data_IF_156504727555
#
_entry.id   IF_156504727555
#
_cell.length_a   1.000
_cell.length_b   1.000
_cell.length_c   1.000
_cell.angle_alpha   90.00
_cell.angle_beta   90.00
_cell.angle_gamma   90.00
#
_symmetry.space_group_name_H-M   'P 1'
#
loop_
_entity.id
_entity.type
_entity.pdbx_description
1 polymer ?
#
# COMPACT_ATOMS: atom_id res chain seq x y z
N UNK A 1 -7.98 10.29 18.57
CA UNK A 1 -7.31 10.29 17.56
C UNK A 1 -6.06 9.20 17.29
N UNK A 2 -5.95 8.45 16.71
CA UNK A 2 -4.97 7.39 16.84
C UNK A 2 -3.43 8.39 15.87
N UNK A 3 -2.51 7.81 16.12
CA UNK A 3 -1.42 8.25 15.76
C UNK A 3 -1.53 8.10 14.24
N UNK A 4 -1.74 7.13 13.23
CA UNK A 4 -2.24 7.36 11.60
C UNK A 4 -2.95 8.93 11.76
N UNK A 5 -3.86 8.69 12.85
CA UNK A 5 -4.74 10.30 12.26
C UNK A 5 -3.98 10.96 12.21
N UNK A 6 -3.41 11.33 13.13
CA UNK A 6 -2.48 12.52 13.45
C UNK A 6 -1.33 12.93 12.74
N UNK A 7 -0.49 11.66 11.70
CA UNK A 7 0.32 11.80 11.00
C UNK A 7 -0.82 12.32 9.14
N UNK A 8 -1.02 12.17 9.47
CA UNK A 8 -2.66 12.33 8.18
C UNK A 8 -2.93 13.79 8.49
N UNK A 9 -3.09 14.23 9.63
CA UNK A 9 -3.54 15.81 9.95
C UNK A 9 -2.25 16.82 9.47
N UNK A 10 -1.02 16.30 10.00
CA UNK A 10 0.06 17.10 10.26
C UNK A 10 0.61 17.26 8.55
N UNK A 11 0.46 16.55 7.71
CA UNK A 11 0.83 16.74 6.45
C UNK A 11 -0.55 16.55 5.45
N UNK A 12 -0.50 18.13 4.39
CA UNK A 12 -1.51 18.15 3.30
C UNK A 12 -1.53 17.00 2.04
N UNK A 13 -2.83 16.65 2.36
CA UNK A 13 -2.58 15.23 1.41
C UNK A 13 -4.03 15.15 0.49
N UNK A 14 -3.23 14.94 -0.98
CA UNK A 14 -4.32 14.84 -2.15
C UNK A 14 -4.97 13.48 -2.35
N UNK A 15 -6.02 12.92 -2.43
CA UNK A 15 -6.32 12.04 -2.74
C UNK A 15 -7.29 12.09 -4.00
N UNK A 16 -6.63 10.70 -4.65
CA UNK A 16 -7.38 10.56 -6.06
C UNK A 16 -7.77 9.16 -6.06
N UNK A 17 -9.26 8.78 -6.03
CA UNK A 17 -10.13 7.49 -5.82
C UNK A 17 -10.46 7.13 -7.55
N UNK A 18 -9.70 5.91 -7.74
CA UNK A 18 -10.83 5.43 -9.22
C UNK A 18 -10.88 4.32 -8.93
N UNK A 19 -12.62 3.75 -9.11
CA UNK A 19 -12.87 2.52 -8.68
C UNK A 19 -14.17 2.35 -9.55
N UNK A 20 -14.24 1.00 -9.31
CA UNK A 20 -15.29 0.66 -10.90
C UNK A 20 -16.40 0.04 -9.98
N UNK A 21 -17.77 0.23 -10.83
CA UNK A 21 -18.72 -0.20 -9.97
C UNK A 21 -18.98 -1.59 -9.55
N UNK A 22 -19.65 -1.45 -8.15
CA UNK A 22 -19.88 -3.02 -7.97
C UNK A 22 -18.83 -4.14 -7.88
N UNK A 23 -17.82 -3.33 -7.22
CA UNK A 23 -16.24 -4.11 -6.53
C UNK A 23 -16.67 -4.77 -5.29
N UNK A 24 -16.70 -6.35 -5.10
CA UNK A 24 -17.13 -7.03 -3.71
C UNK A 24 -16.02 -7.65 -3.18
N UNK A 25 -15.82 -7.86 -2.30
CA UNK A 25 -14.84 -8.66 -1.96
C UNK A 25 -14.87 -9.51 -0.63
N UNK A 26 -14.52 -11.32 -0.79
CA UNK A 26 -14.97 -11.58 0.22
C UNK A 26 -13.56 -11.90 1.41
N UNK A 27 -13.46 -10.51 2.15
CA UNK A 27 -12.48 -10.85 3.09
C UNK A 27 -12.77 -10.08 4.50
N UNK A 28 -12.35 -10.56 5.66
CA UNK A 28 -12.80 -9.51 6.91
C UNK A 28 -11.97 -7.84 6.57
N UNK A 29 -13.48 -7.40 6.77
CA UNK A 29 -13.12 -5.81 6.64
C UNK A 29 -12.37 -5.21 7.71
N UNK A 30 -12.50 -5.92 8.90
CA UNK A 30 -11.20 -5.26 9.64
C UNK A 30 -9.70 -5.91 9.42
N UNK A 31 -9.54 -6.15 9.02
CA UNK A 31 -8.57 -7.03 8.38
C UNK A 31 -7.63 -6.44 7.03
N UNK A 32 -9.01 -5.80 5.93
CA UNK A 32 -8.48 -5.47 4.65
C UNK A 32 -8.49 -3.84 5.19
N UNK A 33 -9.44 -3.03 6.33
CA UNK A 33 -9.56 -2.19 6.62
C UNK A 33 -7.90 -1.19 6.84
N UNK A 34 -7.36 -2.50 7.96
CA UNK A 34 -5.69 -2.11 7.87
C UNK A 34 -4.92 -2.47 6.73
N UNK A 35 -5.11 -3.06 6.01
CA UNK A 35 -3.93 -3.38 5.13
C UNK A 35 -4.43 -2.02 4.36
N UNK A 36 -4.98 -1.49 3.74
CA UNK A 36 -5.03 -0.23 3.22
C UNK A 36 -4.61 0.90 3.83
N UNK A 37 -5.21 0.82 5.69
CA UNK A 37 -4.69 1.94 6.04
C UNK A 37 -3.09 2.23 6.22
N UNK A 38 -2.59 0.75 6.94
CA UNK A 38 -0.97 0.49 6.54
C UNK A 38 -0.47 1.40 5.19
N UNK A 39 -0.93 1.16 3.95
CA UNK A 39 -0.31 1.12 2.87
C UNK A 39 -0.50 2.73 2.91
N UNK A 40 -1.67 3.36 2.98
CA UNK A 40 -1.79 4.76 3.08
C UNK A 40 -1.10 5.74 3.46
N UNK A 41 -0.63 4.90 4.96
CA UNK A 41 0.17 5.68 6.09
C UNK A 41 1.33 5.87 5.46
N UNK A 42 2.03 4.60 5.29
CA UNK A 42 3.30 4.78 4.47
C UNK A 42 3.14 5.38 3.45
N UNK A 43 2.78 5.56 2.43
CA UNK A 43 2.70 6.70 1.61
C UNK A 43 2.67 7.98 1.84
N UNK A 44 2.08 8.13 3.22
CA UNK A 44 1.82 9.84 3.88
C UNK A 44 3.40 9.89 4.21
N UNK A 45 3.86 9.21 4.73
CA UNK A 45 5.21 8.97 5.95
C UNK A 45 6.34 9.66 4.68
N UNK A 46 6.49 8.87 3.64
CA UNK A 46 7.39 8.78 2.56
C UNK A 46 7.23 9.71 1.44
N UNK A 47 6.61 10.49 1.74
CA UNK A 47 5.87 11.94 0.98
C UNK A 47 6.81 12.97 1.10
N UNK A 48 7.10 13.78 -0.02
CA UNK A 48 7.90 15.04 0.03
C UNK A 48 6.47 16.02 1.22
N UNK A 49 6.70 17.74 1.37
CA UNK A 49 5.99 18.51 2.10
C UNK A 49 4.51 18.01 2.31
N UNK A 50 4.22 17.81 0.64
CA UNK A 50 2.88 17.77 0.18
C UNK A 50 2.20 15.89 -0.26
N UNK A 51 1.46 15.28 0.23
CA UNK A 51 1.27 13.70 0.18
C UNK A 51 0.28 13.46 -1.56
N UNK A 52 0.34 13.12 -2.43
CA UNK A 52 -0.58 12.82 -3.68
C UNK A 52 -0.47 11.37 -3.41
N UNK A 53 -1.71 10.68 -3.48
CA UNK A 53 -1.99 9.53 -3.02
C UNK A 53 -3.17 9.07 -4.25
N UNK A 54 -2.72 8.31 -4.88
CA UNK A 54 -4.05 7.85 -6.37
C UNK A 54 -3.87 5.86 -5.50
N UNK A 55 -5.25 6.10 -5.44
CA UNK A 55 -6.05 4.38 -5.22
C UNK A 55 -7.00 4.57 -6.15
N UNK A 56 -7.10 3.16 -6.97
CA UNK A 56 -7.61 2.75 -7.98
C UNK A 56 -8.08 0.99 -7.35
N UNK A 57 -8.92 0.88 -8.01
CA UNK A 57 -9.59 -0.38 -7.67
C UNK A 57 -10.56 -1.17 -8.88
N UNK A 58 -10.15 -2.34 -9.75
CA UNK A 58 -10.49 -2.74 -10.52
C UNK A 58 -10.77 -4.06 -10.64
N UNK A 59 -11.93 -4.87 -11.18
CA UNK A 59 -12.31 -6.27 -10.86
C UNK A 59 -11.40 -6.86 -12.10
N UNK A 60 -10.86 -8.17 -12.04
CA UNK A 60 -10.17 -8.64 -13.27
C UNK A 60 -11.26 -10.06 -13.45
N UNK A 61 -12.23 -9.69 -14.51
CA UNK A 61 -12.82 -11.11 -14.91
C UNK A 61 -11.96 -12.44 -15.89
N UNK A 62 -11.26 -11.78 -16.60
CA UNK A 62 -10.71 -12.51 -17.49
C UNK A 62 -9.16 -13.17 -16.82
N UNK A 63 -8.92 -14.64 -17.30
CA UNK A 63 -7.74 -14.54 -17.03
C UNK A 63 -6.52 -13.80 -17.93
N UNK A 64 -6.37 -12.77 -16.55
CA UNK A 64 -4.88 -12.51 -16.90
C UNK A 64 -3.85 -12.88 -16.48
N UNK A 65 -2.76 -13.09 -16.92
CA UNK A 65 -1.68 -13.63 -16.40
C UNK A 65 -1.91 -14.99 -17.20
N UNK A 66 -3.17 -16.15 -17.46
CA UNK A 66 -3.28 -17.18 -16.95
C UNK A 66 -4.03 -17.48 -15.81
N UNK A 67 -4.34 -16.67 -15.03
CA UNK A 67 -5.71 -17.09 -13.62
C UNK A 67 -6.84 -16.85 -14.15
N UNK A 68 -7.12 -18.18 -13.72
CA UNK A 68 -8.72 -18.35 -14.70
C UNK A 68 -10.08 -18.11 -13.46
N UNK A 69 -9.16 -17.47 -12.04
CA UNK A 69 -10.26 -17.07 -11.34
C UNK A 69 -10.62 -15.38 -11.06
N UNK A 70 -11.49 -15.08 -10.83
CA UNK A 70 -11.73 -13.18 -10.52
C UNK A 70 -11.13 -12.91 -9.65
N UNK A 71 -10.34 -11.88 -9.99
CA UNK A 71 -9.94 -11.15 -8.61
C UNK A 71 -10.02 -9.73 -8.96
N UNK A 72 -9.92 -9.05 -7.61
CA UNK A 72 -10.00 -7.68 -7.28
C UNK A 72 -8.29 -6.97 -7.22
N UNK A 73 -7.95 -6.17 -8.06
CA UNK A 73 -6.64 -5.24 -8.07
C UNK A 73 -6.60 -3.79 -7.53
N UNK A 74 -5.97 -4.18 -6.72
CA UNK A 74 -5.83 -2.33 -5.72
C UNK A 74 -4.85 -1.79 -5.86
N UNK A 75 -4.78 -0.67 -6.19
CA UNK A 75 -3.49 0.02 -6.50
C UNK A 75 -3.65 0.96 -5.43
N UNK A 76 -2.53 1.29 -4.87
CA UNK A 76 -2.49 2.25 -4.55
C UNK A 76 -0.67 3.23 -4.21
N UNK A 77 -0.61 4.43 -4.82
CA UNK A 77 0.62 5.09 -5.74
C UNK A 77 0.87 6.62 -5.15
N UNK A 78 2.24 6.59 -4.54
CA UNK A 78 2.56 7.84 -3.77
C UNK A 78 3.12 8.30 -5.22
N UNK A 79 3.61 10.04 -4.63
CA UNK A 79 4.57 10.77 -5.92
C UNK A 79 5.70 10.99 -4.67
N UNK A 80 6.31 9.93 -3.72
CA UNK A 80 7.04 10.46 -2.95
C UNK A 80 8.60 10.40 -3.18
N UNK A 81 9.59 10.01 -2.37
CA UNK A 81 10.85 9.89 -2.56
C UNK A 81 11.15 8.72 -2.92
N UNK A 82 10.52 7.56 -3.43
CA UNK A 82 10.35 6.08 -3.77
C UNK A 82 11.97 5.36 -2.76
N UNK A 83 11.72 4.10 -3.61
CA UNK A 83 12.15 2.92 -2.58
C UNK A 83 13.58 2.71 -3.76
N UNK A 84 14.75 2.77 -3.05
CA UNK A 84 16.16 2.05 -4.08
C UNK A 84 15.72 0.39 -3.94
N UNK A 85 16.06 0.11 -5.42
CA UNK A 85 15.99 -1.55 -5.86
C UNK A 85 16.43 -2.51 -4.66
N UNK A 86 17.70 -2.09 -4.00
CA UNK A 86 18.26 -2.38 -3.32
C UNK A 86 17.06 -3.17 -1.81
N UNK A 87 16.39 -2.25 -1.39
CA UNK A 87 15.84 -2.35 -0.54
C UNK A 87 14.02 -2.60 -0.51
N UNK A 88 14.12 -2.89 -1.71
CA UNK A 88 12.63 -3.34 -2.26
C UNK A 88 12.18 -4.47 -1.85
N UNK A 89 13.47 -5.63 -1.58
CA UNK A 89 13.56 -7.13 -1.84
C UNK A 89 13.09 -7.18 -0.27
N UNK A 90 13.36 -6.20 0.80
CA UNK A 90 13.53 -6.75 2.35
C UNK A 90 12.03 -5.85 2.96
N UNK A 91 11.14 -4.89 2.01
CA UNK A 91 10.14 -4.25 2.37
C UNK A 91 9.14 -4.99 2.98
N UNK A 92 8.99 -6.10 3.08
CA UNK A 92 7.70 -7.23 3.47
C UNK A 92 8.22 -7.81 5.18
N UNK A 93 9.49 -7.75 5.49
CA UNK A 93 10.16 -8.90 6.30
C UNK A 93 9.76 -8.13 7.50
N UNK A 94 9.73 -8.71 8.59
CA UNK A 94 9.26 -8.35 9.76
C UNK A 94 10.38 -7.22 10.70
N UNK A 95 10.20 -6.47 10.91
CA UNK A 95 10.89 -5.28 11.77
C UNK A 95 11.80 -4.80 10.65
N UNK A 96 11.58 -4.71 9.39
CA UNK A 96 12.76 -4.07 8.43
C UNK A 96 11.74 -2.57 8.23
N UNK A 97 12.95 -1.72 8.18
CA UNK A 97 12.37 -0.25 8.01
C UNK A 97 13.77 0.33 6.84
N UNK A 98 13.23 0.96 5.95
CA UNK A 98 13.96 1.45 4.94
C UNK A 98 14.45 2.83 5.29
N UNK A 99 15.78 2.97 5.45
CA UNK A 99 16.24 3.89 6.07
C UNK A 99 15.94 5.04 5.26
N UNK A 100 15.41 6.42 6.10
CA UNK A 100 15.35 7.54 5.25
C UNK A 100 16.25 8.72 6.09
N UNK A 101 17.22 8.96 5.77
CA UNK A 101 18.00 9.87 6.72
C UNK A 101 17.42 10.79 8.01
N UNK A 102 17.40 11.79 7.87
CA UNK A 102 16.91 12.98 8.48
C UNK A 102 15.57 12.94 9.00
N UNK A 103 14.54 11.73 8.33
CA UNK A 103 12.82 11.49 8.34
C UNK A 103 13.04 11.18 10.28
N UNK A 104 13.66 11.53 11.07
CA UNK A 104 13.30 10.71 12.35
C UNK A 104 11.81 10.58 13.41
N UNK A 105 11.00 11.57 12.55
CA UNK A 105 9.63 11.62 12.95
C UNK A 105 8.72 10.57 12.09
N UNK A 106 9.13 9.13 11.64
CA UNK A 106 8.59 7.98 10.58
C UNK A 106 8.98 6.78 11.90
N UNK A 107 7.83 6.99 12.87
CA UNK A 107 7.36 6.14 13.65
C UNK A 107 6.99 4.32 13.17
N UNK A 108 7.08 3.79 13.29
CA UNK A 108 6.97 2.19 12.82
C UNK A 108 8.00 1.19 13.62
N UNK A 109 7.74 0.23 13.66
CA UNK A 109 8.48 -0.84 13.82
C UNK A 109 8.65 -2.15 12.96
N UNK A 110 8.05 -1.52 11.55
CA UNK A 110 8.53 -2.72 10.80
C UNK A 110 7.85 -3.70 10.44
N UNK A 111 6.34 -2.90 11.28
CA UNK A 111 5.29 -4.42 11.19
C UNK A 111 4.07 -3.76 10.00
N UNK A 112 4.13 -2.78 9.56
CA UNK A 112 2.99 -2.27 9.07
C UNK A 112 2.90 -3.38 7.26
N UNK A 113 4.18 -3.33 7.08
CA UNK A 113 3.86 -3.97 5.42
C UNK A 113 4.18 -5.40 5.38
N UNK A 114 4.65 -6.06 6.79
CA UNK A 114 4.92 -7.10 6.74
C UNK A 114 3.27 -8.25 7.57
N UNK A 115 2.55 -6.97 7.89
CA UNK A 115 0.95 -7.63 8.59
C UNK A 115 0.48 -7.04 7.17
N UNK A 116 0.81 -6.74 6.32
CA UNK A 116 0.00 -6.29 4.92
C UNK A 116 0.21 -7.30 4.31
N UNK A 117 1.61 -7.94 3.93
CA UNK A 117 1.90 -9.11 3.20
C UNK A 117 1.31 -10.44 3.92
N UNK A 118 1.02 -10.46 4.94
CA UNK A 118 0.78 -11.61 5.67
C UNK A 118 -0.41 -11.50 5.63
N UNK A 119 -1.53 -10.73 5.95
CA UNK A 119 -3.24 -10.65 6.00
C UNK A 119 -3.58 -10.84 4.44
N UNK A 120 -2.98 -10.12 3.46
CA UNK A 120 -3.15 -10.38 1.69
C UNK A 120 -2.81 -12.05 1.65
N UNK A 121 -1.89 -12.97 1.82
CA UNK A 121 -1.58 -14.21 1.68
C UNK A 121 -2.39 -14.63 2.53
N UNK A 122 -3.21 -14.62 3.50
CA UNK A 122 -3.97 -15.33 3.94
C UNK A 122 -5.26 -15.15 3.47
N UNK A 123 -5.17 -14.02 2.80
CA UNK A 123 -6.53 -13.54 1.29
C UNK A 123 -6.08 -14.99 0.32
N UNK A 124 -5.22 -15.49 0.09
CA UNK A 124 -4.91 -16.05 -1.56
C UNK A 124 -4.80 -14.99 -1.81
N UNK A 125 -4.11 -13.83 -2.37
CA UNK A 125 -3.94 -12.43 -2.44
C UNK A 125 -2.25 -12.72 -2.44
N UNK A 126 -1.71 -11.71 -3.43
CA UNK A 126 -0.40 -11.25 -3.39
C UNK A 126 -0.38 -10.09 -3.13
N UNK A 127 0.72 -8.96 -3.04
CA UNK A 127 1.38 -8.16 -2.96
C UNK A 127 2.44 -7.51 -3.46
N UNK A 128 2.59 -6.17 -4.13
CA UNK A 128 3.91 -6.48 -4.92
C UNK A 128 4.07 -5.13 -5.11
N UNK A 129 5.41 -4.30 -5.52
CA UNK A 129 6.11 -2.99 -5.39
C UNK A 129 6.19 -2.35 -6.22
N UNK A 130 6.52 -1.45 -7.21
CA UNK A 130 7.00 -0.59 -7.93
C UNK A 130 7.58 0.45 -7.60
N UNK A 131 8.42 0.49 -7.51
CA UNK A 131 9.21 2.07 -7.48
C UNK A 131 10.52 2.54 -7.79
N UNK A 132 10.67 3.89 -7.60
CA UNK A 132 11.85 3.87 -8.18
C UNK A 132 12.44 5.36 -7.28
N UNK A 133 13.61 5.54 -7.25
CA UNK A 133 14.12 6.77 -6.29
C UNK A 133 13.84 7.89 -7.00
N UNK A 134 13.12 8.35 -5.87
CA UNK A 134 12.97 9.92 -6.59
C UNK A 134 11.35 10.44 -7.24
N UNK A 135 10.27 9.10 -7.59
CA UNK A 135 9.53 9.02 -8.68
C UNK A 135 8.06 8.18 -7.87
N UNK A 136 8.12 7.82 -6.59
CA UNK A 136 7.56 7.53 -5.60
C UNK A 136 7.29 5.92 -6.19
N UNK A 137 6.23 5.40 -5.03
CA UNK A 137 6.33 4.08 -5.01
C UNK A 137 4.50 3.63 -5.50
N UNK A 138 4.38 2.65 -6.71
CA UNK A 138 3.21 1.96 -5.89
C UNK A 138 2.98 0.41 -5.84
N UNK A 139 2.28 0.03 -4.70
CA UNK A 139 1.97 -1.10 -4.07
C UNK A 139 0.44 -1.49 -4.63
N UNK A 140 0.39 -2.54 -5.38
CA UNK A 140 -0.38 -3.40 -6.03
C UNK A 140 -0.88 -4.57 -5.22
N UNK A 141 -1.87 -4.42 -4.62
CA UNK A 141 -2.65 -6.15 -4.15
C UNK A 141 -4.17 -6.94 -5.16
N UNK A 142 -3.49 -7.96 -5.51
CA UNK A 142 -4.47 -8.59 -6.07
C UNK A 142 -5.57 -9.92 -5.20
N UNK A 143 -6.48 -9.36 -4.66
CA UNK A 143 -6.92 -10.25 -3.85
C UNK A 143 -8.31 -10.86 -4.74
N UNK A 144 -8.20 -12.81 -4.53
CA UNK A 144 -9.59 -13.43 -5.13
C UNK A 144 -10.34 -12.93 -4.59
N UNK A 145 -11.35 -13.39 -5.62
CA UNK A 145 -13.07 -13.29 -5.10
C UNK A 145 -13.56 -14.12 -4.58
#
# INVERSE_FOLDING_TARGET
LSSQDRLRADKPTAFKLIMEENITLRADRLYLYNVISNLIDNAIKYSDEKAYIYISAIRCNNPCNGDRNAYVMLKIQDKGIGIPADRQKHLFDKFYRVPTGNLHNVKGYGLGLYYVKTMIEQHKGTVSVESSTGKGSTFTLKIPE
#
